data_IF_244366892325
#
_entry.id   IF_244366892325
#
_cell.length_a   1.000
_cell.length_b   1.000
_cell.length_c   1.000
_cell.angle_alpha   90.00
_cell.angle_beta   90.00
_cell.angle_gamma   90.00
#
_symmetry.space_group_name_H-M   'P 1'
#
loop_
_entity.id
_entity.type
_entity.pdbx_description
1 polymer ?
#
# COMPACT_ATOMS: atom_id res chain seq x y z
N UNK A 1 8.46 -2.79 -27.06
CA UNK A 1 7.05 -3.78 -26.38
C UNK A 1 6.01 -3.99 -26.10
N UNK A 2 4.76 -4.55 -26.84
CA UNK A 2 3.57 -4.51 -26.94
C UNK A 2 2.52 -4.42 -25.65
N UNK A 3 2.40 -3.61 -25.30
CA UNK A 3 1.48 -3.13 -23.66
C UNK A 3 0.07 -4.03 -24.08
N UNK A 4 0.18 -5.18 -23.90
CA UNK A 4 -1.07 -5.64 -23.91
C UNK A 4 -2.35 -4.67 -22.87
N UNK A 5 -3.27 -3.72 -23.25
CA UNK A 5 -4.07 -2.92 -22.88
C UNK A 5 -5.34 -4.25 -22.20
N UNK A 6 -4.83 -3.72 -20.64
CA UNK A 6 -5.03 -4.77 -19.46
C UNK A 6 -6.69 -4.45 -19.61
N UNK A 7 -7.12 -5.40 -20.01
CA UNK A 7 -9.18 -4.84 -20.10
C UNK A 7 -9.47 -5.00 -18.42
N UNK A 8 -9.96 -4.12 -17.96
CA UNK A 8 -10.69 -3.74 -16.95
C UNK A 8 -11.78 -4.55 -16.87
N UNK A 9 -12.06 -5.72 -16.25
CA UNK A 9 -12.96 -6.29 -16.00
C UNK A 9 -13.43 -6.07 -14.36
N UNK A 10 -13.04 -5.30 -13.40
CA UNK A 10 -13.32 -5.27 -12.13
C UNK A 10 -14.41 -3.61 -12.03
N UNK A 11 -15.26 -3.88 -11.58
CA UNK A 11 -16.45 -2.50 -10.90
C UNK A 11 -16.39 -1.84 -10.23
N UNK A 12 -15.83 -0.46 -9.68
CA UNK A 12 -16.11 0.43 -8.24
C UNK A 12 -17.27 0.77 -8.48
N UNK A 13 -18.50 0.78 -7.31
CA UNK A 13 -19.33 1.20 -7.18
C UNK A 13 -18.98 2.62 -6.42
N UNK A 14 -19.44 4.00 -6.83
CA UNK A 14 -19.15 5.10 -5.98
C UNK A 14 -20.77 5.85 -6.08
N UNK A 15 -21.35 6.04 -4.84
CA UNK A 15 -22.24 7.69 -4.52
C UNK A 15 -21.52 8.78 -4.51
N UNK A 16 -22.15 9.60 -4.96
CA UNK A 16 -21.80 10.84 -4.58
C UNK A 16 -23.13 11.70 -4.66
N UNK A 17 -22.84 13.15 -4.35
CA UNK A 17 -23.88 13.84 -4.00
C UNK A 17 -24.15 14.81 -5.42
N UNK A 18 -24.65 15.31 -5.38
CA UNK A 18 -24.94 16.57 -6.82
C UNK A 18 -23.73 17.36 -6.69
N UNK A 19 -23.35 17.92 -6.05
CA UNK A 19 -22.37 19.22 -5.61
C UNK A 19 -20.87 17.93 -5.95
N UNK A 20 -20.82 16.89 -5.30
CA UNK A 20 -19.49 16.70 -5.14
C UNK A 20 -18.93 15.96 -7.11
N UNK A 21 -20.12 15.38 -7.59
CA UNK A 21 -20.32 15.37 -8.98
C UNK A 21 -20.22 16.30 -10.21
N UNK A 22 -20.64 17.54 -9.32
CA UNK A 22 -20.39 18.77 -10.20
C UNK A 22 -18.97 19.17 -10.30
N UNK A 23 -18.28 19.07 -9.46
CA UNK A 23 -16.86 19.79 -8.56
C UNK A 23 -15.86 18.32 -9.44
N UNK A 24 -16.00 17.22 -9.41
CA UNK A 24 -15.16 16.23 -9.60
C UNK A 24 -15.10 16.42 -11.86
N UNK A 25 -16.77 16.12 -11.96
CA UNK A 25 -16.82 16.89 -13.41
C UNK A 25 -16.14 17.89 -14.04
N UNK A 26 -16.43 18.94 -13.58
CA UNK A 26 -15.88 20.52 -14.03
C UNK A 26 -13.92 19.76 -13.69
N UNK A 27 -13.77 19.53 -12.89
CA UNK A 27 -12.24 18.85 -12.61
C UNK A 27 -11.88 17.98 -13.90
N UNK A 28 -12.08 16.87 -13.74
CA UNK A 28 -12.37 16.25 -15.37
C UNK A 28 -12.03 16.93 -16.41
N UNK A 29 -13.35 17.87 -16.83
CA UNK A 29 -13.27 18.75 -18.03
C UNK A 29 -11.81 19.19 -18.00
N UNK A 30 -11.22 20.10 -16.82
CA UNK A 30 -10.06 20.79 -16.82
C UNK A 30 -9.19 20.09 -17.35
N UNK A 31 -8.79 19.17 -16.98
CA UNK A 31 -7.76 17.78 -17.52
C UNK A 31 -8.03 17.10 -18.73
N UNK A 32 -9.20 17.88 -19.43
CA UNK A 32 -9.78 17.04 -20.49
C UNK A 32 -9.61 15.43 -20.46
N UNK A 33 -10.12 14.80 -19.43
CA UNK A 33 -10.14 13.71 -19.06
C UNK A 33 -12.48 12.91 -18.80
N UNK A 34 -12.40 12.00 -18.99
CA UNK A 34 -13.81 11.77 -18.79
C UNK A 34 -13.71 11.57 -17.13
N UNK A 35 -15.31 11.69 -16.52
CA UNK A 35 -14.68 11.72 -14.89
C UNK A 35 -14.29 9.99 -14.65
N UNK A 36 -14.43 8.97 -14.44
CA UNK A 36 -13.72 7.71 -14.36
C UNK A 36 -12.41 7.66 -14.43
N UNK A 37 -11.82 8.21 -15.59
CA UNK A 37 -10.36 8.47 -16.01
C UNK A 37 -10.11 9.69 -14.90
N UNK A 38 -10.32 10.33 -14.63
CA UNK A 38 -10.40 11.66 -13.99
C UNK A 38 -10.02 10.98 -12.39
N UNK A 39 -11.33 10.17 -11.57
CA UNK A 39 -11.58 9.61 -10.59
C UNK A 39 -10.11 8.55 -10.30
N UNK A 40 -9.96 7.30 -11.20
CA UNK A 40 -8.99 6.63 -11.16
C UNK A 40 -7.63 7.05 -11.34
N UNK A 41 -7.37 8.05 -12.12
CA UNK A 41 -5.70 8.79 -12.41
C UNK A 41 -5.70 9.98 -11.01
N UNK A 42 -6.79 9.99 -9.89
CA UNK A 42 -6.11 10.65 -8.56
C UNK A 42 -6.06 9.66 -7.76
N UNK A 43 -7.70 9.33 -7.39
CA UNK A 43 -7.27 7.84 -6.48
C UNK A 43 -6.33 7.23 -6.63
N UNK A 44 -6.02 6.44 -7.25
CA UNK A 44 -5.28 5.00 -7.66
C UNK A 44 -3.82 5.51 -7.14
N UNK A 45 -2.95 6.74 -7.15
CA UNK A 45 -1.75 6.97 -6.69
C UNK A 45 -1.74 7.10 -4.96
N UNK A 46 -2.82 8.10 -4.70
CA UNK A 46 -2.93 7.80 -3.41
C UNK A 46 -3.24 6.53 -2.95
N UNK A 47 -3.83 5.68 -3.01
CA UNK A 47 -3.88 4.06 -2.31
C UNK A 47 -2.92 4.02 -2.74
N UNK A 48 -2.18 3.73 -3.47
CA UNK A 48 -0.74 3.45 -3.81
C UNK A 48 0.07 3.78 -2.34
N UNK A 49 0.26 5.15 -2.47
CA UNK A 49 1.39 5.57 -1.35
C UNK A 49 0.84 4.85 0.18
N UNK A 50 -0.62 4.89 0.31
CA UNK A 50 -0.83 4.46 1.45
C UNK A 50 -0.68 2.58 2.27
N UNK A 51 -0.95 1.98 0.44
CA UNK A 51 -0.35 0.72 0.65
C UNK A 51 1.16 0.23 1.21
N UNK A 52 1.61 1.39 0.72
CA UNK A 52 3.26 1.38 0.23
C UNK A 52 3.60 1.92 1.71
N UNK A 53 2.81 2.34 2.41
CA UNK A 53 3.55 2.96 3.94
C UNK A 53 2.69 2.29 4.95
N UNK A 54 2.26 1.14 4.82
CA UNK A 54 1.65 0.06 5.67
C UNK A 54 2.21 -1.07 5.16
N UNK A 55 2.97 -1.66 3.86
CA UNK A 55 3.62 -2.37 3.83
C UNK A 55 5.38 -2.68 3.79
N UNK A 56 5.67 -1.69 3.48
CA UNK A 56 7.05 -1.36 3.40
C UNK A 56 7.71 -0.55 4.56
N UNK A 57 8.98 -1.04 5.38
CA UNK A 57 9.31 -0.90 5.70
C UNK A 57 10.53 0.10 5.25
N UNK A 58 11.09 1.54 5.18
CA UNK A 58 12.02 2.33 4.98
C UNK A 58 12.79 1.95 5.72
N UNK A 59 14.27 1.46 5.37
CA UNK A 59 15.57 1.83 6.30
C UNK A 59 16.42 2.63 5.51
N UNK A 60 17.48 3.50 6.78
CA UNK A 60 18.39 4.08 6.86
C UNK A 60 19.52 3.47 5.93
N UNK A 61 20.11 3.64 5.69
CA UNK A 61 21.89 3.12 5.22
C UNK A 61 22.36 2.07 6.69
N UNK A 62 22.11 2.55 7.65
CA UNK A 62 22.44 2.42 8.75
C UNK A 62 21.95 1.02 9.39
N UNK A 63 20.31 0.97 9.44
CA UNK A 63 19.44 0.42 9.79
C UNK A 63 19.78 -1.19 8.81
N UNK A 64 20.05 -0.56 7.44
CA UNK A 64 19.71 -1.33 6.55
C UNK A 64 20.97 -2.32 6.76
N UNK A 65 22.34 -1.74 6.76
CA UNK A 65 23.70 -2.58 7.09
C UNK A 65 23.29 -3.50 8.48
N UNK A 66 22.40 -2.97 9.36
CA UNK A 66 22.35 -3.86 10.99
C UNK A 66 21.42 -4.90 10.34
N UNK A 67 20.21 -4.89 9.73
CA UNK A 67 19.35 -5.92 9.24
C UNK A 67 19.96 -6.96 8.42
N UNK A 68 20.91 -6.78 7.55
CA UNK A 68 21.78 -7.41 6.33
C UNK A 68 22.71 -8.44 7.43
N UNK A 69 23.21 -7.44 8.66
CA UNK A 69 24.26 -8.41 9.65
C UNK A 69 23.80 -9.27 10.56
N UNK A 70 22.17 -8.96 10.84
CA UNK A 70 21.22 -9.85 11.97
C UNK A 70 20.94 -10.97 10.75
N UNK A 71 21.00 -10.98 9.43
CA UNK A 71 20.39 -12.07 8.62
C UNK A 71 21.44 -12.81 8.23
N UNK A 72 22.59 -12.46 7.95
CA UNK A 72 23.61 -13.22 7.88
C UNK A 72 24.17 -13.92 9.03
N UNK A 73 23.95 -13.07 10.25
CA UNK A 73 24.94 -13.63 11.69
C UNK A 73 23.50 -13.71 12.59
N UNK A 74 22.96 -14.88 12.23
CA UNK A 74 21.36 -14.73 13.43
C UNK A 74 21.56 -14.77 14.92
N UNK A 75 21.51 -13.70 15.93
CA UNK A 75 21.96 -14.42 17.17
C UNK A 75 21.32 -15.28 17.47
N UNK A 76 21.47 -15.94 18.50
CA UNK A 76 20.48 -16.99 19.46
C UNK A 76 19.72 -16.32 20.22
N UNK A 77 18.60 -16.91 20.46
CA UNK A 77 17.40 -16.19 21.12
C UNK A 77 18.03 -16.39 22.53
N UNK A 78 16.98 -15.12 23.13
CA UNK A 78 17.23 -14.69 24.29
C UNK A 78 16.51 -15.43 25.47
N UNK A 79 17.06 -15.63 26.76
CA UNK A 79 15.83 -16.23 27.83
C UNK A 79 14.70 -15.66 27.53
N UNK A 80 14.72 -14.80 27.64
CA UNK A 80 13.14 -13.92 27.62
C UNK A 80 12.68 -13.84 26.17
N UNK A 81 13.33 -14.31 25.01
CA UNK A 81 12.23 -14.90 23.55
C UNK A 81 11.93 -16.31 24.45
N UNK A 82 12.84 -17.12 24.77
CA UNK A 82 12.52 -18.62 24.53
C UNK A 82 11.34 -18.96 25.67
N UNK A 83 11.05 -18.10 27.14
CA UNK A 83 10.22 -17.90 27.61
C UNK A 83 9.08 -17.55 27.51
N UNK A 84 9.30 -16.12 27.04
CA UNK A 84 7.57 -15.65 25.45
C UNK A 84 7.62 -17.06 24.69
N UNK A 85 7.80 -17.60 23.82
CA UNK A 85 7.48 -18.80 22.64
C UNK A 85 6.78 -20.13 23.63
N UNK A 86 7.47 -19.98 24.75
CA UNK A 86 6.89 -21.24 25.89
C UNK A 86 5.58 -20.84 26.21
N UNK A 87 5.26 -19.63 26.57
CA UNK A 87 4.05 -18.95 27.64
C UNK A 87 2.82 -18.95 26.23
N UNK A 88 3.46 -18.86 25.07
CA UNK A 88 2.58 -18.65 23.91
C UNK A 88 1.88 -19.91 23.47
N UNK A 89 2.83 -20.80 23.69
CA UNK A 89 2.51 -22.71 23.03
C UNK A 89 1.55 -23.36 24.54
N UNK A 90 1.75 -22.65 25.78
CA UNK A 90 0.80 -23.25 26.62
C UNK A 90 -0.62 -22.36 26.47
N UNK A 91 -0.74 -21.36 25.81
CA UNK A 91 -2.22 -20.64 25.76
C UNK A 91 -2.94 -21.28 24.58
N UNK A 92 -2.18 -21.64 23.59
CA UNK A 92 -2.68 -22.30 22.13
C UNK A 92 -3.24 -23.19 22.84
#
# INVERSE_FOLDING_TARGET
>A
MLTASATRTDRIELRASREQKRILAAAAAYERLDLTSFVMRTALPAAEKIVARHERISLTARDSARILELLEHPPKPTAALRAAAKRRRQRA
#
